data_IF_921436412771
#
_entry.id   IF_921436412771
#
_cell.length_a   1.000
_cell.length_b   1.000
_cell.length_c   1.000
_cell.angle_alpha   90.00
_cell.angle_beta   90.00
_cell.angle_gamma   90.00
#
_symmetry.space_group_name_H-M   'P 1'
#
loop_
_entity.id
_entity.type
_entity.pdbx_description
1 polymer ?
#
# COMPACT_ATOMS: atom_id res chain seq x y z
N UNK A 1 -18.35 -19.87 10.11
CA UNK A 1 -19.77 -20.42 9.78
C UNK A 1 -19.87 -21.49 8.78
N UNK A 2 -20.69 -22.53 8.14
CA UNK A 2 -21.04 -22.96 7.40
C UNK A 2 -21.59 -22.63 6.03
N UNK A 3 -22.34 -21.17 6.52
CA UNK A 3 -22.21 -20.50 5.17
C UNK A 3 -21.04 -20.21 4.55
N UNK A 4 -20.09 -19.98 5.16
CA UNK A 4 -18.66 -18.40 4.93
C UNK A 4 -17.93 -20.02 4.46
N UNK A 5 -17.81 -21.59 4.75
CA UNK A 5 -17.61 -22.95 3.86
C UNK A 5 -17.63 -22.60 2.44
N UNK A 6 -19.20 -22.35 2.47
CA UNK A 6 -20.17 -22.86 1.16
C UNK A 6 -19.45 -21.80 0.65
N UNK A 7 -19.33 -20.34 1.03
CA UNK A 7 -18.67 -19.25 0.43
C UNK A 7 -17.23 -19.39 -0.80
N UNK A 8 -16.86 -20.17 0.48
CA UNK A 8 -14.94 -20.50 0.17
C UNK A 8 -14.80 -21.41 -0.71
N UNK A 9 -15.67 -22.28 -0.83
CA UNK A 9 -15.94 -23.36 -1.61
C UNK A 9 -16.49 -22.81 -3.39
N UNK A 10 -17.02 -22.41 -3.19
CA UNK A 10 -18.06 -21.76 -4.28
C UNK A 10 -17.07 -20.68 -5.22
N UNK A 11 -16.68 -20.19 -4.79
CA UNK A 11 -15.50 -18.93 -5.29
C UNK A 11 -13.96 -19.76 -5.40
N UNK A 12 -13.85 -20.93 -4.91
CA UNK A 12 -12.51 -21.73 -5.23
C UNK A 12 -12.78 -22.45 -6.71
N UNK A 13 -14.11 -22.55 -6.50
CA UNK A 13 -14.35 -23.73 -7.86
C UNK A 13 -15.02 -22.82 -8.92
N UNK A 14 -14.73 -21.62 -8.95
CA UNK A 14 -15.55 -20.97 -9.92
C UNK A 14 -16.97 -21.13 -10.18
N UNK A 15 -17.97 -20.94 -9.29
CA UNK A 15 -19.40 -20.94 -9.21
C UNK A 15 -19.67 -20.25 -9.10
N UNK A 16 -19.52 -19.10 -9.86
CA UNK A 16 -20.35 -17.91 -9.85
C UNK A 16 -21.69 -17.48 -9.21
N UNK A 17 -22.64 -18.38 -10.20
CA UNK A 17 -23.94 -18.01 -9.88
C UNK A 17 -24.48 -18.78 -8.33
N UNK A 18 -23.70 -19.55 -7.45
CA UNK A 18 -23.89 -20.11 -6.01
C UNK A 18 -22.79 -18.86 -5.40
N UNK A 19 -21.66 -18.34 -5.72
CA UNK A 19 -21.56 -17.55 -5.06
C UNK A 19 -22.06 -16.24 -4.71
N UNK A 20 -22.62 -16.07 -5.90
CA UNK A 20 -23.41 -14.56 -6.16
C UNK A 20 -24.57 -14.54 -4.95
N UNK A 21 -25.18 -15.52 -5.35
CA UNK A 21 -26.60 -15.63 -4.37
C UNK A 21 -25.73 -15.85 -2.62
N UNK A 22 -24.87 -16.44 -2.39
CA UNK A 22 -24.43 -16.31 -1.30
C UNK A 22 -24.32 -15.20 -0.70
N UNK A 23 -23.35 -14.53 -1.73
CA UNK A 23 -23.01 -13.12 -1.25
C UNK A 23 -24.26 -11.53 -0.74
N UNK A 24 -25.68 -12.09 -1.43
CA UNK A 24 -26.59 -11.59 -1.67
C UNK A 24 -27.49 -12.36 0.06
N UNK A 25 -26.99 -13.07 0.55
CA UNK A 25 -27.43 -13.62 2.17
C UNK A 25 -26.79 -13.47 3.07
N UNK A 26 -26.25 -11.91 3.08
CA UNK A 26 -25.68 -11.33 4.15
C UNK A 26 -24.35 -11.89 4.75
N UNK A 27 -23.76 -12.63 4.37
CA UNK A 27 -22.74 -13.25 4.93
C UNK A 27 -21.56 -12.60 5.15
N UNK A 28 -20.83 -12.09 6.54
CA UNK A 28 -19.57 -11.37 6.72
C UNK A 28 -18.55 -11.54 5.31
N UNK A 29 -18.01 -10.41 4.96
CA UNK A 29 -16.92 -10.48 3.67
C UNK A 29 -16.01 -10.00 4.30
N UNK A 30 -15.56 -9.97 5.23
CA UNK A 30 -14.44 -8.77 6.27
C UNK A 30 -13.81 -10.02 6.99
N UNK A 31 -14.17 -11.20 7.02
CA UNK A 31 -13.21 -12.42 7.75
C UNK A 31 -12.15 -13.21 6.83
N UNK A 32 -11.36 -13.59 7.47
CA UNK A 32 -10.29 -13.86 7.08
C UNK A 32 -10.24 -15.51 6.46
N UNK A 33 -10.88 -16.45 5.61
CA UNK A 33 -10.98 -17.50 5.64
C UNK A 33 -10.52 -18.20 4.30
N UNK A 34 -9.76 -17.54 3.49
CA UNK A 34 -9.67 -17.76 1.69
C UNK A 34 -7.94 -18.50 1.74
N UNK A 35 -8.16 -18.89 0.83
CA UNK A 35 -6.52 -19.65 0.21
C UNK A 35 -5.74 -20.20 1.64
N UNK A 36 -4.61 -20.36 1.52
CA UNK A 36 -3.76 -20.71 2.61
C UNK A 36 -3.24 -19.77 3.54
N UNK A 37 -3.13 -18.15 2.84
CA UNK A 37 -2.97 -16.97 3.41
C UNK A 37 -3.95 -16.61 4.48
N UNK A 38 -5.17 -16.77 4.11
CA UNK A 38 -6.44 -17.11 5.47
C UNK A 38 -6.63 -15.44 4.58
N UNK A 39 -7.15 -15.03 3.58
CA UNK A 39 -7.28 -14.04 2.70
C UNK A 39 -8.56 -13.34 2.87
N UNK A 40 -8.99 -12.54 3.07
CA UNK A 40 -10.85 -11.97 3.17
C UNK A 40 -11.24 -12.31 1.23
N UNK A 41 -12.62 -12.87 1.26
CA UNK A 41 -13.05 -13.04 -0.54
C UNK A 41 -12.42 -11.98 -1.34
N UNK A 42 -12.35 -10.55 -1.13
CA UNK A 42 -11.56 -9.37 -1.98
C UNK A 42 -10.18 -9.61 -2.42
N UNK A 43 -9.56 -9.71 -0.93
CA UNK A 43 -7.96 -10.54 -1.26
C UNK A 43 -7.67 -11.22 -1.96
N UNK A 44 -8.73 -12.15 -1.98
CA UNK A 44 -8.39 -13.75 -2.48
C UNK A 44 -8.77 -13.16 -4.03
N UNK A 45 -9.84 -12.47 -4.46
CA UNK A 45 -10.18 -12.08 -5.70
C UNK A 45 -9.37 -11.60 -6.23
N UNK A 46 -8.89 -10.36 -6.03
CA UNK A 46 -7.35 -9.76 -6.49
C UNK A 46 -6.34 -10.18 -6.61
N UNK A 47 -5.98 -11.33 -5.88
CA UNK A 47 -4.59 -12.21 -6.06
C UNK A 47 -5.04 -13.02 -7.25
N UNK A 48 -6.49 -14.04 -7.51
CA UNK A 48 -6.45 -14.04 -8.63
C UNK A 48 -6.94 -13.47 -9.90
N UNK A 49 -7.07 -11.93 -9.67
CA UNK A 49 -6.46 -10.93 -11.02
C UNK A 49 -8.27 -11.06 -11.65
N UNK A 50 -9.55 -11.22 -10.59
CA UNK A 50 -10.86 -11.64 -10.47
C UNK A 50 -11.41 -10.33 -9.73
N UNK A 51 -12.01 -9.51 -10.10
CA UNK A 51 -12.58 -8.77 -9.43
C UNK A 51 -14.47 -9.11 -9.44
N UNK A 52 -15.07 -9.32 -8.27
CA UNK A 52 -16.76 -8.83 -8.10
C UNK A 52 -16.72 -7.93 -7.56
N UNK A 53 -17.39 -6.99 -8.32
CA UNK A 53 -18.20 -5.71 -7.63
C UNK A 53 -18.83 -6.39 -6.47
N UNK A 54 -19.49 -6.86 -6.48
CA UNK A 54 -20.65 -7.38 -5.03
C UNK A 54 -19.74 -7.46 -3.85
N UNK A 55 -18.09 -8.03 -3.68
CA UNK A 55 -17.33 -8.35 -2.86
C UNK A 55 -16.83 -6.98 -2.42
N UNK A 56 -16.25 -6.25 -3.45
CA UNK A 56 -15.87 -4.79 -3.77
C UNK A 56 -17.34 -3.97 -2.39
N UNK A 57 -18.18 -3.81 -2.91
CA UNK A 57 -19.27 -3.08 -2.67
C UNK A 57 -19.69 -3.47 -0.42
N UNK A 58 -19.52 -4.94 -0.32
CA UNK A 58 -19.11 -4.92 0.94
C UNK A 58 -18.12 -5.35 1.46
N UNK A 59 -17.17 -4.96 1.15
CA UNK A 59 -15.91 -5.25 2.00
C UNK A 59 -15.52 -4.01 2.82
N UNK A 60 -15.49 -3.81 3.98
CA UNK A 60 -15.16 -2.48 4.54
C UNK A 60 -13.48 -1.60 3.61
N UNK A 61 -13.41 -0.65 4.32
CA UNK A 61 -12.76 0.54 3.74
C UNK A 61 -11.39 0.04 3.53
N UNK A 62 -11.00 -0.71 4.95
CA UNK A 62 -9.82 -0.85 5.14
C UNK A 62 -9.21 -2.19 4.55
N UNK A 63 -10.12 -3.16 4.40
CA UNK A 63 -9.47 -3.90 3.40
C UNK A 63 -9.94 -4.04 2.27
N UNK A 64 -10.47 -2.80 1.43
CA UNK A 64 -10.85 -2.56 0.01
C UNK A 64 -9.13 -1.78 -0.30
N UNK A 65 -8.60 -0.77 0.76
CA UNK A 65 -7.10 0.03 0.73
C UNK A 65 -6.10 -1.03 0.36
N UNK A 66 -7.00 -2.19 1.49
CA UNK A 66 -5.38 -3.16 1.44
C UNK A 66 -5.47 -3.96 0.21
N UNK A 67 -6.68 -4.34 -1.06
CA UNK A 67 -6.92 -4.87 -1.86
C UNK A 67 -6.61 -4.02 -2.80
N UNK A 68 -6.51 -2.77 -2.89
CA UNK A 68 -5.53 -1.76 -4.03
C UNK A 68 -4.06 -1.84 -3.74
N UNK A 69 -3.41 -1.93 -2.44
CA UNK A 69 -1.56 -2.33 -2.40
C UNK A 69 -1.69 -3.51 -2.79
N UNK A 70 -2.69 -4.90 -2.70
CA UNK A 70 -2.15 -6.08 -3.24
C UNK A 70 -2.10 -5.86 -5.00
N UNK A 71 -3.26 -5.63 -5.52
CA UNK A 71 -3.06 -5.11 -6.69
C UNK A 71 -1.13 -4.18 -7.46
N UNK A 72 -1.28 -3.77 -6.36
CA UNK A 72 0.35 -2.50 -6.60
C UNK A 72 1.17 -3.83 -6.32
N UNK A 73 1.38 -4.60 -5.67
CA UNK A 73 2.66 -5.41 -5.40
C UNK A 73 2.68 -6.78 -6.56
N UNK A 74 1.67 -6.73 -7.14
CA UNK A 74 1.42 -7.52 -7.96
C UNK A 74 1.17 -6.95 -9.15
N UNK A 75 1.94 -5.69 -9.27
CA UNK A 75 2.17 -4.39 -10.64
C UNK A 75 0.75 -5.28 -11.53
N UNK A 76 -0.38 -4.83 -10.73
CA UNK A 76 -1.50 -4.99 -11.97
C UNK A 76 -2.76 -3.65 -11.83
N UNK A 77 -2.00 -2.73 -13.05
CA UNK A 77 -2.22 -2.03 -13.00
C UNK A 77 -3.89 -1.85 -13.68
N UNK A 78 -4.28 -2.59 -14.65
CA UNK A 78 -5.46 -2.72 -14.91
C UNK A 78 -6.80 -2.73 -13.11
N UNK A 79 -5.94 -4.06 -12.25
CA UNK A 79 -7.23 -4.04 -11.08
C UNK A 79 -6.80 -2.66 -10.33
N UNK A 80 -5.93 -2.50 -10.28
CA UNK A 80 -5.68 -1.04 -9.54
C UNK A 80 -6.54 0.10 -9.67
N UNK A 81 -6.49 0.38 -11.52
CA UNK A 81 -7.53 1.57 -11.73
C UNK A 81 -8.89 0.56 -11.65
N UNK A 82 -8.94 -0.60 -12.16
CA UNK A 82 -10.47 -0.80 -11.49
C UNK A 82 -11.17 -0.41 -9.78
N UNK A 83 -10.54 -1.17 -9.09
CA UNK A 83 -10.55 -0.28 -7.62
C UNK A 83 -10.80 1.56 -7.10
N UNK A 84 -10.14 1.83 -7.85
CA UNK A 84 -9.97 3.05 -7.95
C UNK A 84 -11.33 4.00 -8.61
N UNK A 85 -11.75 3.42 -9.37
CA UNK A 85 -12.81 3.90 -10.29
C UNK A 85 -14.20 3.28 -9.34
N UNK A 86 -14.49 2.72 -8.29
CA UNK A 86 -15.16 2.00 -7.70
C UNK A 86 -15.37 2.92 -6.31
N UNK A 87 -13.98 3.60 -6.00
CA UNK A 87 -14.25 4.50 -5.09
C UNK A 87 -13.45 3.93 -4.15
N UNK A 88 -12.41 3.04 -4.17
CA UNK A 88 -11.28 2.69 -2.90
C UNK A 88 -10.35 3.88 -2.80
N UNK A 89 -9.98 3.84 -1.27
CA UNK A 89 -9.36 5.17 -0.87
C UNK A 89 -8.07 4.58 -1.03
N UNK A 90 -6.90 5.73 -1.51
CA UNK A 90 -5.60 5.47 -1.75
C UNK A 90 -4.81 5.64 -0.01
N UNK A 91 -5.67 5.91 1.19
CA UNK A 91 -4.46 6.38 2.49
C UNK A 91 -5.50 5.61 3.71
N UNK A 92 -4.57 4.65 4.39
CA UNK A 92 -4.83 4.57 5.63
C UNK A 92 -4.81 5.65 6.80
N UNK A 93 -5.85 5.72 7.43
CA UNK A 93 -5.65 6.43 8.77
C UNK A 93 -5.19 5.99 9.66
N UNK A 94 -4.81 6.61 10.72
CA UNK A 94 -3.97 6.38 11.87
C UNK A 94 -4.35 5.68 12.64
N UNK A 95 -5.73 5.83 12.68
CA UNK A 95 -6.71 4.62 13.76
C UNK A 95 -7.11 3.23 13.53
N UNK A 96 -6.30 3.17 11.80
CA UNK A 96 -6.53 1.66 11.38
C UNK A 96 -5.24 0.97 11.37
N UNK A 97 -4.38 1.44 12.03
CA UNK A 97 -2.95 0.78 12.74
C UNK A 97 -3.07 0.58 14.22
N UNK A 98 -3.98 1.04 14.77
CA UNK A 98 -4.25 0.72 16.11
C UNK A 98 -5.26 -0.81 16.43
N UNK A 99 -4.43 -1.71 17.01
CA UNK A 99 -5.13 -3.29 17.21
C UNK A 99 -6.32 -3.22 18.71
N UNK A 100 -7.25 -4.08 18.21
CA UNK A 100 -6.57 -5.45 18.94
C UNK A 100 -6.38 -6.30 18.48
N UNK A 101 -4.87 -6.31 18.09
CA UNK A 101 -4.55 -7.78 18.10
C UNK A 101 -3.79 -8.73 18.45
N UNK A 102 -4.31 -9.04 19.34
CA UNK A 102 -3.33 -10.29 20.08
C UNK A 102 -2.70 -11.24 19.27
N UNK A 103 -1.05 -10.88 19.77
CA UNK A 103 -0.28 -11.73 19.34
C UNK A 103 -0.56 -13.21 19.15
N UNK A 104 -1.07 -14.10 18.38
CA UNK A 104 -0.74 -15.27 18.12
C UNK A 104 0.51 -15.99 18.20
N UNK A 105 1.02 -17.52 18.36
CA UNK A 105 1.96 -17.60 19.03
C UNK A 105 2.93 -18.22 17.73
N UNK A 106 2.20 -18.23 16.98
CA UNK A 106 2.71 -19.26 15.47
C UNK A 106 3.48 -18.04 14.48
N UNK A 107 4.90 -17.60 14.64
CA UNK A 107 5.57 -17.10 13.71
C UNK A 107 5.47 -17.89 12.67
N UNK A 108 4.83 -17.90 11.07
CA UNK A 108 6.15 -18.45 9.97
C UNK A 108 6.51 -17.85 9.04
N UNK A 109 7.40 -17.40 9.43
CA UNK A 109 8.41 -17.00 8.19
C UNK A 109 8.66 -17.83 7.28
N UNK A 110 7.61 -17.79 5.76
CA UNK A 110 8.21 -17.40 4.54
C UNK A 110 7.57 -16.65 3.57
N UNK A 111 8.53 -15.95 2.80
CA UNK A 111 8.08 -15.63 1.67
C UNK A 111 7.13 -14.97 0.99
N UNK A 112 6.67 -13.00 1.07
CA UNK A 112 5.71 -12.76 -0.05
C UNK A 112 4.24 -12.54 1.25
N UNK A 113 4.09 -12.64 1.98
CA UNK A 113 2.85 -12.18 2.47
C UNK A 113 3.25 -11.21 4.06
N UNK A 114 2.22 -9.96 3.63
CA UNK A 114 2.19 -9.64 5.07
C UNK A 114 1.50 -9.85 5.81
N UNK A 115 1.97 -10.43 7.20
CA UNK A 115 1.05 -11.21 7.60
C UNK A 115 0.04 -10.34 8.17
N UNK A 116 -1.29 -11.14 8.56
CA UNK A 116 -2.67 -9.97 8.85
C UNK A 116 -2.37 -9.82 10.53
N UNK A 117 -2.57 -8.27 9.97
CA UNK A 117 -2.58 -7.63 11.54
C UNK A 117 -1.30 -6.66 11.59
N UNK A 118 -0.45 -7.04 10.57
CA UNK A 118 0.95 -6.47 11.18
C UNK A 118 1.06 -5.46 10.48
N UNK A 119 1.96 -3.82 11.10
CA UNK A 119 1.49 -2.75 10.85
C UNK A 119 1.94 -2.49 9.51
N UNK A 120 2.90 -3.35 8.28
CA UNK A 120 3.07 -3.38 7.50
C UNK A 120 2.06 -3.51 6.52
N UNK A 121 0.85 -3.98 6.93
CA UNK A 121 -0.28 -4.22 5.63
C UNK A 121 -0.96 -2.90 5.58
N UNK A 122 -0.62 -1.40 6.46
CA UNK A 122 -0.91 -0.23 6.78
C UNK A 122 -0.08 0.67 6.02
N UNK A 123 0.77 -0.15 5.14
CA UNK A 123 1.47 1.20 4.30
C UNK A 123 0.90 1.31 2.84
N UNK A 124 0.40 3.01 2.84
CA UNK A 124 0.01 3.81 2.07
C UNK A 124 0.65 2.98 0.38
N UNK A 125 -0.66 2.51 -0.51
CA UNK A 125 -0.44 2.41 -2.10
C UNK A 125 0.74 3.29 -2.22
N UNK A 126 0.40 4.61 -2.47
CA UNK A 126 1.41 5.28 -3.32
C UNK A 126 2.80 5.18 -3.50
N UNK A 127 2.92 4.61 -1.48
CA UNK A 127 4.50 4.39 -1.01
C UNK A 127 5.00 3.48 -1.94
N UNK A 128 4.32 2.62 -1.95
CA UNK A 128 4.76 0.79 -2.56
C UNK A 128 5.26 1.02 -4.43
N UNK A 129 4.17 1.60 -4.95
CA UNK A 129 4.56 2.32 -5.87
C UNK A 129 5.98 3.10 -6.24
N UNK A 130 5.88 3.65 -5.37
CA UNK A 130 7.52 4.52 -5.41
C UNK A 130 8.54 3.73 -5.01
N UNK A 131 8.22 2.28 -4.01
CA UNK A 131 9.51 2.18 -3.70
C UNK A 131 10.14 0.84 -4.78
N UNK A 132 8.29 0.46 -5.91
CA UNK A 132 9.26 -0.51 -6.92
C UNK A 132 9.41 0.27 -8.04
N UNK A 133 9.51 1.43 -7.95
CA UNK A 133 10.17 2.19 -9.33
C UNK A 133 8.79 2.40 -10.45
N UNK A 134 7.49 2.33 -9.93
CA UNK A 134 6.49 1.99 -11.24
C UNK A 134 5.89 3.57 -11.63
N UNK A 135 6.31 4.06 -12.59
CA UNK A 135 5.92 5.52 -12.48
C UNK A 135 4.75 5.86 -13.03
N UNK A 136 3.69 4.67 -13.61
CA UNK A 136 2.88 4.34 -13.70
C UNK A 136 1.82 4.28 -13.00
N UNK A 137 2.08 3.61 -11.94
CA UNK A 137 0.87 3.30 -10.84
C UNK A 137 1.16 4.39 -9.94
N UNK A 138 2.45 4.89 -10.13
CA UNK A 138 2.59 6.42 -8.86
C UNK A 138 1.50 7.72 -9.49
N UNK A 139 1.61 7.79 -11.23
CA UNK A 139 0.51 8.63 -12.09
C UNK A 139 -1.13 8.19 -11.67
N UNK A 140 -0.85 6.58 -11.55
CA UNK A 140 -2.37 6.55 -11.43
C UNK A 140 -2.89 6.78 -10.43
N UNK A 141 -2.37 6.47 -8.77
CA UNK A 141 -2.85 6.41 -7.91
C UNK A 141 -2.91 8.49 -7.40
N UNK A 142 -1.67 8.72 -8.21
CA UNK A 142 -1.85 10.33 -7.72
C UNK A 142 -3.35 11.08 -8.21
N UNK A 143 -3.75 10.48 -10.13
CA UNK A 143 -4.46 11.06 -10.28
C UNK A 143 -5.69 10.76 -9.52
N UNK A 144 -5.71 9.55 -8.71
CA UNK A 144 -7.27 9.19 -8.16
C UNK A 144 -6.72 10.32 -6.66
N UNK A 145 -6.24 11.04 -6.42
CA UNK A 145 -6.12 11.64 -5.01
C UNK A 145 -5.31 11.04 -4.12
N UNK A 146 -4.35 10.13 -4.36
CA UNK A 146 -3.44 9.57 -2.86
C UNK A 146 -2.52 11.19 -2.81
N UNK A 147 -2.47 11.31 -1.36
CA UNK A 147 -1.75 12.35 -0.78
C UNK A 147 -0.17 12.43 -1.03
N UNK A 148 0.35 13.11 -2.02
CA UNK A 148 1.96 13.39 -2.50
C UNK A 148 2.65 13.53 -1.63
N UNK A 149 2.16 13.96 -0.36
CA UNK A 149 2.90 13.98 0.93
C UNK A 149 2.60 12.99 1.96
N UNK A 150 2.36 11.89 1.78
CA UNK A 150 2.31 10.42 2.80
C UNK A 150 3.56 10.32 3.12
N UNK A 151 3.09 10.13 4.50
CA UNK A 151 4.19 9.86 5.52
C UNK A 151 4.30 8.17 5.45
N UNK A 152 5.48 7.40 6.25
CA UNK A 152 5.48 6.64 6.67
C UNK A 152 6.56 6.12 7.31
N UNK A 153 6.53 4.71 8.26
CA UNK A 153 7.21 4.74 8.99
C UNK A 153 7.70 3.01 9.26
N UNK A 154 8.63 2.65 9.96
CA UNK A 154 9.03 1.45 10.18
C UNK A 154 9.12 0.83 9.45
N UNK A 155 9.71 0.53 7.91
CA UNK A 155 9.59 0.46 6.97
C UNK A 155 10.82 -1.21 7.05
N UNK A 156 10.07 -1.94 7.19
CA UNK A 156 11.15 -3.49 7.25
C UNK A 156 11.16 -4.17 5.88
N UNK A 157 12.49 -3.13 5.24
CA UNK A 157 12.85 -3.37 3.81
C UNK A 157 12.72 -4.75 3.45
N UNK A 158 13.29 -5.55 4.07
CA UNK A 158 13.23 -7.13 3.35
C UNK A 158 11.92 -7.63 3.54
N UNK A 159 10.84 -6.97 3.62
CA UNK A 159 9.17 -7.69 3.14
C UNK A 159 8.97 -7.14 1.93
N UNK A 160 9.37 -6.13 1.20
CA UNK A 160 9.31 -5.64 0.28
C UNK A 160 10.32 -6.36 -1.10
N UNK A 161 9.68 -6.59 -2.03
CA UNK A 161 9.83 -7.78 -3.17
C UNK A 161 11.38 -6.76 -3.78
N UNK A 162 12.16 -6.08 -3.09
CA UNK A 162 13.63 -5.09 -3.68
C UNK A 162 14.39 -6.07 -4.24
N UNK A 163 14.48 -6.02 -5.75
CA UNK A 163 16.00 -6.98 -6.30
C UNK A 163 17.09 -5.72 -6.26
N UNK A 164 17.47 -5.44 -4.83
CA UNK A 164 18.72 -4.60 -4.64
C UNK A 164 19.49 -5.14 -3.07
N UNK A 165 21.09 -4.68 -3.71
CA UNK A 165 21.88 -5.14 -2.27
C UNK A 165 21.97 -4.13 -1.40
N UNK A 166 22.08 -3.02 -1.18
CA UNK A 166 21.58 -1.99 -0.54
C UNK A 166 20.11 -1.88 0.58
N UNK A 167 20.72 -1.53 1.53
CA UNK A 167 19.47 -0.97 2.67
C UNK A 167 18.17 0.33 2.25
N UNK A 168 17.44 0.54 2.35
CA UNK A 168 16.49 2.05 2.48
C UNK A 168 17.00 2.57 3.52
N UNK A 169 17.54 3.77 3.79
CA UNK A 169 17.80 4.25 5.28
C UNK A 169 16.71 5.19 5.44
N UNK A 170 16.49 5.76 4.22
CA UNK A 170 14.76 6.36 5.17
C UNK A 170 13.75 5.25 5.75
N UNK A 171 14.00 4.80 6.75
CA UNK A 171 13.05 3.77 7.30
C UNK A 171 11.43 4.54 8.16
N UNK A 172 11.84 6.02 7.79
CA UNK A 172 11.20 6.17 8.47
C UNK A 172 10.71 8.39 8.11
N UNK A 173 9.44 8.27 7.17
CA UNK A 173 10.07 9.62 6.02
C UNK A 173 8.61 10.47 5.34
N UNK A 174 9.09 10.56 4.14
CA UNK A 174 7.91 10.77 3.43
C UNK A 174 8.30 10.14 1.79
N UNK A 175 7.00 9.97 1.08
CA UNK A 175 6.97 8.87 -0.08
C UNK A 175 7.93 9.60 -1.00
N UNK A 176 8.37 11.18 -0.98
CA UNK A 176 9.08 11.95 -1.75
C UNK A 176 10.90 11.63 -1.34
N UNK A 177 10.93 11.33 -0.51
CA UNK A 177 12.58 11.41 0.33
C UNK A 177 13.06 10.01 -0.07
N UNK A 178 12.12 8.78 -0.28
CA UNK A 178 12.39 7.97 -0.47
C UNK A 178 12.31 7.41 -2.20
N UNK A 179 11.79 8.39 -2.91
CA UNK A 179 12.13 8.49 -4.18
C UNK A 179 13.20 9.18 -4.51
N UNK A 180 13.60 10.25 -3.74
CA UNK A 180 15.01 10.42 -4.15
C UNK A 180 16.31 10.01 -3.62
N UNK A 181 15.88 8.98 -2.55
CA UNK A 181 17.23 7.65 -1.95
C UNK A 181 17.13 7.01 -3.33
N UNK A 182 16.05 6.44 -3.80
CA UNK A 182 16.33 5.38 -4.44
C UNK A 182 16.32 6.29 -6.07
N UNK A 183 16.84 7.16 -6.42
CA UNK A 183 16.98 8.01 -7.56
C UNK A 183 16.12 8.15 -8.56
N UNK A 184 14.68 7.59 -8.32
CA UNK A 184 13.79 7.91 -9.20
C UNK A 184 13.39 9.33 -9.36
N UNK A 185 13.68 9.82 -10.19
CA UNK A 185 13.59 11.16 -10.85
C UNK A 185 12.42 11.60 -11.20
N UNK A 186 12.00 11.02 -12.21
CA UNK A 186 10.60 11.08 -12.76
C UNK A 186 9.32 10.67 -11.80
N UNK A 187 9.78 9.79 -10.79
CA UNK A 187 8.84 9.97 -9.91
C UNK A 187 9.34 11.39 -8.73
N UNK A 188 10.07 11.69 -8.77
CA UNK A 188 9.83 12.67 -7.59
C UNK A 188 9.75 14.18 -8.56
N UNK A 189 9.68 14.36 -9.78
CA UNK A 189 8.94 15.16 -10.45
C UNK A 189 7.37 15.11 -10.10
N UNK A 190 7.18 14.00 -10.31
CA UNK A 190 5.83 13.22 -10.50
C UNK A 190 4.79 13.92 -8.82
N UNK A 191 5.67 13.56 -8.08
CA UNK A 191 5.03 13.58 -6.24
C UNK A 191 5.04 15.38 -6.20
N UNK A 192 6.19 15.88 -7.26
CA UNK A 192 6.27 17.36 -6.89
C UNK A 192 4.98 18.22 -7.54
N UNK A 193 5.05 17.86 -8.76
CA UNK A 193 3.36 17.78 -9.83
C UNK A 193 2.63 17.83 -8.96
N UNK A 194 2.35 16.87 -8.10
CA UNK A 194 1.16 16.64 -7.17
C UNK A 194 0.88 17.55 -5.87
N UNK A 195 1.80 18.23 -5.76
CA UNK A 195 2.12 19.07 -4.73
C UNK A 195 2.99 18.53 -3.24
N UNK A 196 3.78 17.49 -3.40
CA UNK A 196 4.58 17.35 -2.71
C UNK A 196 5.32 18.63 -1.60
N UNK A 197 5.89 18.51 -0.44
CA UNK A 197 6.34 19.63 0.03
C UNK A 197 7.73 18.62 0.90
N UNK A 198 8.81 19.34 0.47
CA UNK A 198 10.08 19.15 1.00
C UNK A 198 10.58 19.43 2.28
N UNK A 199 9.92 20.51 2.86
CA UNK A 199 9.91 21.30 4.09
C UNK A 199 9.03 20.75 5.04
N UNK A 200 8.40 19.83 4.61
CA UNK A 200 7.33 19.11 6.14
C UNK A 200 8.47 18.48 6.46
N UNK A 201 8.23 18.76 7.63
CA UNK A 201 8.72 18.07 9.11
C UNK A 201 8.45 16.32 9.10
N UNK A 202 9.00 15.52 9.97
CA UNK A 202 9.33 13.86 9.95
C UNK A 202 7.95 13.87 10.56
N UNK A 203 7.07 13.10 9.79
CA UNK A 203 5.80 12.93 10.32
C UNK A 203 5.52 12.26 11.23
N UNK A 204 4.69 12.55 12.53
CA UNK A 204 5.02 12.38 13.74
C UNK A 204 3.94 11.62 13.82
N UNK A 205 4.38 10.25 14.41
CA UNK A 205 3.72 9.27 14.64
C UNK A 205 3.90 9.07 16.45
N UNK A 206 2.72 9.11 17.38
CA UNK A 206 2.39 8.86 18.53
C UNK A 206 2.21 7.35 18.87
N UNK A 207 3.24 6.56 18.11
CA UNK A 207 3.28 4.81 18.16
C UNK A 207 4.63 5.16 19.59
N UNK A 208 4.33 4.82 20.39
CA UNK A 208 5.33 4.56 21.99
C UNK A 208 6.31 3.74 22.24
N UNK A 209 5.98 2.79 21.16
CA UNK A 209 6.94 1.34 20.99
C UNK A 209 7.42 1.62 19.63
N UNK A 210 8.10 2.40 18.64
CA UNK A 210 8.78 2.85 17.76
C UNK A 210 9.62 4.40 18.06
N UNK A 211 11.29 3.52 17.97
CA UNK A 211 11.90 5.20 17.97
C UNK A 211 12.74 5.47 15.91
N UNK A 212 12.34 6.11 15.68
CA UNK A 212 12.80 6.54 14.70
C UNK A 212 14.34 6.72 14.29
N UNK A 213 15.13 5.83 13.42
CA UNK A 213 16.43 5.30 13.51
C UNK A 213 17.27 6.82 12.88
N UNK A 214 17.95 7.00 13.01
CA UNK A 214 18.72 8.37 12.98
C UNK A 214 19.15 8.17 10.77
N UNK A 215 19.12 8.72 10.36
CA UNK A 215 19.33 8.55 8.80
C UNK A 215 20.73 8.84 8.77
N UNK A 216 21.77 8.15 8.20
CA UNK A 216 23.36 8.88 8.39
C UNK A 216 23.42 9.47 7.27
N UNK A 217 24.43 11.33 7.93
CA UNK A 217 24.16 12.42 7.64
C UNK A 217 24.65 12.48 6.22
N UNK A 218 25.30 11.48 5.70
CA UNK A 218 25.84 11.57 4.13
C UNK A 218 24.39 11.37 3.05
N UNK A 219 24.13 10.38 3.30
CA UNK A 219 22.69 10.43 3.35
C UNK A 219 21.30 11.22 3.04
N UNK A 220 21.09 11.74 3.89
CA UNK A 220 20.27 12.82 4.78
C UNK A 220 20.64 14.22 3.54
N UNK A 221 21.72 14.21 3.71
CA UNK A 221 22.42 15.71 3.18
C UNK A 221 22.31 15.57 1.66
N UNK A 222 22.55 14.55 0.68
CA UNK A 222 22.30 13.72 -0.65
C UNK A 222 21.44 14.18 -0.75
N UNK A 223 20.17 13.12 -0.57
CA UNK A 223 18.64 13.39 -0.58
C UNK A 223 17.70 14.86 -0.47
N UNK A 224 18.64 15.58 0.67
CA UNK A 224 18.14 16.86 0.50
C UNK A 224 18.35 17.90 -0.34
N UNK A 225 19.72 17.66 -0.77
CA UNK A 225 20.29 18.31 -1.67
C UNK A 225 19.94 17.82 -3.18
N UNK A 226 19.53 16.79 -3.30
CA UNK A 226 18.87 16.51 -4.74
C UNK A 226 17.40 17.01 -5.02
N UNK A 227 16.89 16.98 -3.67
CA UNK A 227 15.19 17.46 -3.76
C UNK A 227 15.30 19.15 -4.13
N UNK A 228 16.34 19.52 -3.02
CA UNK A 228 16.23 21.36 -3.23
C UNK A 228 16.55 21.04 -4.98
N UNK A 229 17.62 20.90 -5.59
CA UNK A 229 17.50 20.81 -6.68
C UNK A 229 16.96 20.30 -7.89
N UNK A 230 15.73 19.37 -7.31
CA UNK A 230 14.51 19.14 -8.70
C UNK A 230 13.50 20.33 -8.12
N UNK A 231 13.54 20.56 -7.00
CA UNK A 231 12.54 22.39 -7.08
C UNK A 231 12.86 23.26 -7.92
N UNK A 232 14.03 23.53 -7.65
CA UNK A 232 15.06 24.56 -8.11
C UNK A 232 14.80 24.41 -9.72
N UNK A 233 15.20 23.36 -10.36
CA UNK A 233 14.92 23.20 -11.53
C UNK A 233 13.48 22.98 -12.26
N UNK A 234 12.22 22.66 -11.44
CA UNK A 234 11.23 22.81 -11.63
C UNK A 234 10.67 24.32 -11.63
N UNK A 235 11.45 25.37 -10.89
CA UNK A 235 10.68 26.36 -10.55
C UNK A 235 11.13 26.92 -12.32
N UNK A 236 12.45 26.80 -12.36
CA UNK A 236 13.00 27.59 -13.71
C UNK A 236 12.67 26.74 -14.79
N UNK A 237 11.77 25.77 -14.75
CA UNK A 237 11.18 24.96 -16.22
C UNK A 237 9.96 26.13 -15.99
N UNK A 238 9.44 26.48 -14.79
CA UNK A 238 7.92 27.48 -15.01
C UNK A 238 8.09 28.82 -15.40
N UNK A 239 9.30 29.32 -15.19
CA UNK A 239 9.56 30.52 -15.21
C UNK A 239 9.87 31.05 -17.10
N UNK A 240 10.39 30.15 -18.12
CA UNK A 240 10.65 29.71 -19.14
C UNK A 240 9.66 30.05 -20.03
#
# INVERSE_FOLDING_TARGET
>A
SQKLAILKTALQAGYDNAASQLLEYGVDLNIRVMGEHRETPLLWAVHQKTLDLILLQKSDRVISTIALSLAIDQNDGPMAKLLLENGVQCEFEEADREPPYVSHPFMTTTCCDFPVGEPEEFIHPLFRAVVYGNEDLVRLLLSYGADANVGYHGLCWYKLKMDREERIKFECGRVIQVAMELRHETIVQLLLEYGADINLGRPVWDFRTHNCEMVPRDVFQRVRAGLNAAVAARENNMKA
#
